data_IF_182565599769
#
_entry.id   IF_182565599769
#
_cell.length_a   1.000
_cell.length_b   1.000
_cell.length_c   1.000
_cell.angle_alpha   90.00
_cell.angle_beta   90.00
_cell.angle_gamma   90.00
#
_symmetry.space_group_name_H-M   'P 1'
#
loop_
_entity.id
_entity.type
_entity.pdbx_description
1 polymer ?
#
# COMPACT_ATOMS: atom_id res chain seq x y z
N UNK A 1 -30.39 1.09 7.60
CA UNK A 1 -29.76 0.00 7.83
C UNK A 1 -28.33 1.46 7.97
N UNK A 2 -27.55 1.49 8.84
CA UNK A 2 -26.77 2.27 9.53
C UNK A 2 -25.61 1.42 8.87
N UNK A 3 -24.53 2.03 8.10
CA UNK A 3 -23.34 1.45 8.11
C UNK A 3 -22.34 2.04 9.57
N UNK A 4 -22.07 1.09 10.26
CA UNK A 4 -21.25 1.07 10.88
C UNK A 4 -19.65 1.95 10.63
N UNK A 5 -19.69 3.08 10.87
CA UNK A 5 -18.91 3.62 11.26
C UNK A 5 -17.37 3.66 12.12
N UNK A 6 -16.36 2.70 11.94
CA UNK A 6 -15.86 2.19 12.19
C UNK A 6 -15.09 3.84 13.72
N UNK A 7 -15.58 3.25 14.85
CA UNK A 7 -14.66 3.67 16.50
C UNK A 7 -13.85 2.90 16.35
N UNK A 8 -12.01 3.46 15.83
CA UNK A 8 -11.43 2.93 15.99
C UNK A 8 -10.40 3.64 16.63
N UNK A 9 -9.88 3.99 18.05
CA UNK A 9 -9.19 4.81 18.72
C UNK A 9 -7.60 4.64 18.49
N UNK A 10 -7.26 4.49 16.92
CA UNK A 10 -6.06 4.02 17.00
C UNK A 10 -5.63 4.04 15.27
N UNK A 11 -4.54 5.02 15.35
CA UNK A 11 -3.89 4.97 13.19
C UNK A 11 -3.39 3.45 12.85
N UNK A 12 -3.92 2.64 11.82
CA UNK A 12 -3.76 1.68 11.71
C UNK A 12 -2.77 1.95 10.61
N UNK A 13 -1.98 1.45 9.91
CA UNK A 13 -0.91 1.17 9.70
C UNK A 13 -0.48 -0.23 8.36
N UNK A 14 -0.77 -0.03 7.13
CA UNK A 14 -0.57 -1.26 6.56
C UNK A 14 1.00 -1.22 6.34
N UNK A 15 1.87 -1.98 6.00
CA UNK A 15 3.06 -2.52 5.47
C UNK A 15 3.26 -3.84 4.57
N UNK A 16 4.32 -3.27 3.73
CA UNK A 16 4.05 -4.20 2.73
C UNK A 16 5.57 -4.21 2.21
N UNK A 17 6.25 -5.49 0.97
CA UNK A 17 7.41 -5.11 0.46
C UNK A 17 7.70 -5.86 -0.61
N UNK A 18 8.40 -5.72 -1.32
CA UNK A 18 8.64 -6.84 -2.45
C UNK A 18 7.68 -7.29 -3.28
N UNK A 19 6.85 -6.23 -4.03
CA UNK A 19 6.25 -6.88 -4.82
C UNK A 19 6.71 -7.17 -5.93
N UNK A 20 7.68 -6.35 -6.68
CA UNK A 20 8.41 -6.87 -7.75
C UNK A 20 7.26 -6.88 -9.11
N UNK A 21 6.30 -6.16 -8.88
CA UNK A 21 5.35 -5.24 -9.51
C UNK A 21 3.90 -6.19 -9.97
N UNK A 22 3.81 -7.06 -9.19
CA UNK A 22 3.21 -7.87 -8.74
C UNK A 22 2.49 -7.77 -7.31
N UNK A 23 1.24 -7.06 -7.57
CA UNK A 23 0.48 -6.74 -6.16
C UNK A 23 -1.05 -8.07 -5.91
N UNK A 24 -1.03 -8.67 -4.72
CA UNK A 24 -2.03 -9.78 -5.13
C UNK A 24 -3.39 -9.51 -4.50
N UNK A 25 -4.09 -10.22 -5.04
CA UNK A 25 -5.74 -9.30 -4.52
C UNK A 25 -5.87 -9.35 -3.20
N UNK A 26 -5.38 -10.12 -2.52
CA UNK A 26 -6.02 -10.21 -1.11
C UNK A 26 -5.28 -9.42 0.09
N UNK A 27 -4.30 -8.84 -0.99
CA UNK A 27 -4.02 -6.93 -0.46
C UNK A 27 -4.82 -6.09 0.09
N UNK A 28 -5.76 -6.03 -0.97
CA UNK A 28 -7.09 -5.37 -0.88
C UNK A 28 -7.97 -5.82 0.25
N UNK A 29 -7.84 -6.74 0.71
CA UNK A 29 -8.83 -7.04 2.14
C UNK A 29 -8.05 -7.04 2.89
N UNK A 30 -6.56 -7.62 2.97
CA UNK A 30 -5.83 -7.20 4.27
C UNK A 30 -5.82 -5.57 4.69
N UNK A 31 -6.03 -4.80 3.56
CA UNK A 31 -5.44 -3.31 3.69
C UNK A 31 -6.98 -3.10 3.85
N UNK A 32 -7.92 -3.57 4.16
CA UNK A 32 -9.38 -2.59 3.50
C UNK A 32 -9.37 -1.53 4.56
N UNK A 33 -8.77 -1.53 5.77
CA UNK A 33 -9.04 -0.80 7.26
C UNK A 33 -8.18 -0.09 7.41
N UNK A 34 -7.10 0.06 6.79
CA UNK A 34 -5.57 1.12 7.45
C UNK A 34 -6.21 2.39 6.87
N UNK A 35 -5.57 3.34 7.59
CA UNK A 35 -5.45 4.47 7.55
C UNK A 35 -4.20 5.23 6.75
N UNK A 36 -3.51 3.96 6.61
CA UNK A 36 -1.93 4.36 6.01
C UNK A 36 -1.21 3.22 4.91
N UNK A 37 -0.57 3.39 3.98
CA UNK A 37 -0.10 2.41 3.83
C UNK A 37 1.58 2.49 3.51
N UNK A 38 2.62 1.70 4.12
CA UNK A 38 3.95 2.05 3.72
C UNK A 38 4.62 0.61 2.50
N UNK A 39 5.31 1.19 1.82
CA UNK A 39 5.45 0.30 0.96
C UNK A 39 7.60 -0.06 1.11
N UNK A 40 7.85 -0.73 1.69
CA UNK A 40 9.33 -0.61 2.19
C UNK A 40 10.50 -1.09 1.15
N UNK A 41 10.25 -1.02 -0.30
CA UNK A 41 10.63 -1.21 -1.31
C UNK A 41 10.36 -2.44 -2.38
N UNK A 42 11.56 -2.63 -3.10
CA UNK A 42 11.95 -3.49 -4.53
C UNK A 42 9.81 -4.10 -4.54
N UNK A 43 9.69 -2.76 -5.64
CA UNK A 43 7.78 -2.33 -5.79
C UNK A 43 7.98 -2.67 -7.27
N UNK A 44 9.19 -2.75 -7.84
CA UNK A 44 9.11 -2.97 -9.65
C UNK A 44 8.15 -2.18 -10.45
N UNK A 45 7.13 -1.40 -10.33
CA UNK A 45 6.45 -0.64 -10.90
C UNK A 45 5.51 0.25 -10.32
N UNK A 46 4.96 1.83 -10.98
CA UNK A 46 4.44 2.41 -10.44
C UNK A 46 2.74 2.10 -10.24
N UNK A 47 2.27 0.47 -11.41
CA UNK A 47 1.03 0.73 -11.59
C UNK A 47 0.67 -0.31 -9.58
N UNK A 48 1.65 -1.21 -9.40
CA UNK A 48 1.98 -0.81 -7.43
C UNK A 48 1.29 -0.22 -6.85
N UNK A 49 2.00 0.70 -6.81
CA UNK A 49 1.66 1.91 -6.09
C UNK A 49 0.36 2.79 -6.10
N UNK A 50 -0.12 2.41 -7.49
CA UNK A 50 -1.61 3.70 -7.74
C UNK A 50 -2.63 1.96 -7.69
N UNK A 51 -2.46 0.41 -7.36
CA UNK A 51 -2.91 0.30 -7.29
C UNK A 51 -2.76 0.08 -5.19
N UNK A 52 -2.32 0.68 -4.64
CA UNK A 52 -2.23 0.43 -3.49
C UNK A 52 -3.09 2.08 -2.81
N UNK A 53 -2.40 2.88 -4.13
CA UNK A 53 -3.54 4.33 -3.29
C UNK A 53 -4.68 4.39 -3.66
N UNK A 54 -5.06 3.69 -4.50
CA UNK A 54 -6.76 3.07 -4.37
C UNK A 54 -7.39 3.07 -3.02
N UNK A 55 -6.47 2.47 -2.04
CA UNK A 55 -6.67 1.32 -0.90
C UNK A 55 -6.88 2.55 0.36
N UNK A 56 -5.56 3.09 0.43
CA UNK A 56 -5.46 4.08 1.22
C UNK A 56 -4.30 4.80 0.76
N UNK A 57 -3.52 6.25 1.35
CA UNK A 57 -2.32 6.55 1.24
C UNK A 57 -1.17 5.97 1.05
N UNK A 58 -0.60 5.99 0.23
CA UNK A 58 0.98 5.84 0.29
C UNK A 58 1.97 6.08 0.51
N UNK A 59 2.78 5.98 1.06
CA UNK A 59 4.44 6.80 1.43
C UNK A 59 5.35 5.00 0.77
N UNK A 60 6.02 5.09 -0.38
CA UNK A 60 7.41 4.13 -0.29
C UNK A 60 8.61 4.69 -0.69
N UNK A 61 9.27 3.71 0.09
CA UNK A 61 10.90 3.69 0.15
C UNK A 61 10.89 2.85 -1.17
N UNK A 62 12.27 3.75 -1.75
CA UNK A 62 13.02 3.13 -3.01
C UNK A 62 13.69 1.86 -2.48
N UNK A 63 13.55 0.42 -3.22
CA UNK A 63 14.24 -0.69 -2.77
C UNK A 63 15.67 -0.83 -3.93
N UNK A 64 16.03 -1.73 -3.87
CA UNK A 64 17.93 -2.00 -5.23
C UNK A 64 17.01 -2.45 -6.04
N UNK A 65 15.68 -3.31 -6.35
CA UNK A 65 15.13 -3.48 -7.47
C UNK A 65 14.67 -2.16 -8.28
N UNK A 66 14.34 -1.19 -7.09
CA UNK A 66 13.75 0.17 -8.05
C UNK A 66 14.31 0.73 -8.99
N UNK A 67 14.39 0.72 -10.13
CA UNK A 67 14.88 1.45 -11.02
C UNK A 67 15.17 3.27 -11.52
N UNK A 68 14.72 3.22 -12.24
CA UNK A 68 14.70 5.05 -13.03
C UNK A 68 13.20 5.13 -12.79
N UNK A 69 12.33 4.58 -12.63
CA UNK A 69 10.75 5.36 -12.41
C UNK A 69 10.60 5.83 -11.33
N UNK A 70 11.86 5.44 -10.33
CA UNK A 70 11.59 5.73 -8.41
C UNK A 70 12.12 6.30 -7.73
N UNK A 71 12.58 7.56 -8.60
CA UNK A 71 12.96 8.75 -8.98
C UNK A 71 12.22 9.92 -7.88
N UNK A 72 12.41 10.56 -6.89
CA UNK A 72 11.62 11.34 -5.59
C UNK A 72 11.25 12.46 -6.53
#
# INVERSE_FOLDING_TARGET
>A
MSTDAKEQDGFLVGVISDTHGHLRPEVAEAFADVDLIIHAGDIGSHEVLDALRAIAPVHAVRGNMDGGWAHG
#
